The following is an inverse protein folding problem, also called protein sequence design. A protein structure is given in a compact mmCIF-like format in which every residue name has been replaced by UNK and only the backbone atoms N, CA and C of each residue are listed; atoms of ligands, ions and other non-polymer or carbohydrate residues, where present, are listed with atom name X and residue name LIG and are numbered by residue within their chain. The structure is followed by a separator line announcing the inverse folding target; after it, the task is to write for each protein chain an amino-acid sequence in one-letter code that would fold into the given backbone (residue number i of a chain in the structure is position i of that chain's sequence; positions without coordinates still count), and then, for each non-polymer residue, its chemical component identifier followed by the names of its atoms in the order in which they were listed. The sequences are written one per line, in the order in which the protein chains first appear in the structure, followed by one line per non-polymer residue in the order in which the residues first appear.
data_IF_649376666596
#
_entry.id   IF_649376666596
#
_cell.length_a   1.000
_cell.length_b   1.000
_cell.length_c   1.000
_cell.angle_alpha   90.00
_cell.angle_beta   90.00
_cell.angle_gamma   90.00
#
_symmetry.space_group_name_H-M   'P 1'
#
loop_
_entity.id
_entity.type
_entity.pdbx_description
1 polymer ?
#
# COMPACT_ATOMS: atom_id res chain seq x y z
N UNK A 1 33.78 -28.93 -40.37
CA UNK A 1 34.18 -28.96 -39.04
C UNK A 1 34.38 -28.84 -37.99
N UNK A 2 33.61 -28.85 -37.48
CA UNK A 2 33.49 -30.20 -36.27
C UNK A 2 32.83 -30.18 -34.64
N UNK A 3 31.69 -30.91 -34.77
CA UNK A 3 31.61 -31.96 -34.13
C UNK A 3 32.39 -31.68 -32.48
N UNK A 4 31.88 -31.87 -31.69
CA UNK A 4 31.19 -32.95 -30.59
C UNK A 4 30.47 -32.10 -29.65
N UNK A 5 29.18 -32.73 -28.46
CA UNK A 5 28.66 -32.27 -27.59
C UNK A 5 29.20 -33.28 -25.96
N UNK A 6 28.65 -32.30 -25.10
CA UNK A 6 28.97 -33.85 -24.14
C UNK A 6 27.63 -33.34 -22.60
N UNK A 7 27.22 -34.84 -22.71
CA UNK A 7 26.26 -35.01 -21.51
C UNK A 7 26.54 -35.30 -20.42
N UNK A 8 26.77 -35.14 -19.41
CA UNK A 8 26.75 -35.62 -18.16
C UNK A 8 25.46 -35.54 -17.29
N UNK A 9 24.66 -36.28 -16.99
CA UNK A 9 23.51 -36.63 -16.14
C UNK A 9 24.29 -37.25 -14.34
N UNK A 10 23.49 -36.50 -13.14
CA UNK A 10 24.09 -36.87 -11.86
C UNK A 10 22.87 -37.47 -11.33
N UNK A 11 22.18 -38.22 -10.95
CA UNK A 11 20.92 -38.15 -10.38
C UNK A 11 21.80 -38.54 -8.70
N UNK A 12 20.23 -38.13 -7.25
CA UNK A 12 20.63 -38.54 -6.58
C UNK A 12 19.15 -38.47 -5.56
N UNK A 13 18.32 -39.49 -5.13
CA UNK A 13 17.01 -39.17 -4.56
C UNK A 13 17.84 -39.13 -2.58
N UNK A 14 17.10 -38.49 -2.44
CA UNK A 14 16.11 -38.02 -0.72
C UNK A 14 14.83 -37.50 -0.41
N UNK A 15 14.04 -38.18 0.70
CA UNK A 15 13.98 -39.50 1.43
C UNK A 15 12.46 -38.93 2.17
N UNK A 16 11.35 -40.15 1.35
CA UNK A 16 10.14 -40.02 2.06
C UNK A 16 10.12 -40.47 3.55
N UNK A 17 9.82 -39.82 4.40
CA UNK A 17 10.24 -40.11 6.18
C UNK A 17 8.32 -40.48 5.99
N UNK A 18 8.47 -41.69 6.50
CA UNK A 18 6.49 -42.45 6.91
C UNK A 18 6.48 -41.70 8.33
N UNK A 19 5.04 -41.43 8.25
CA UNK A 19 4.18 -40.96 9.12
C UNK A 19 3.93 -42.48 10.64
N UNK A 20 4.28 -41.62 11.41
CA UNK A 20 3.67 -42.70 12.93
C UNK A 20 3.40 -41.48 13.80
N UNK A 21 2.47 -41.18 14.41
CA UNK A 21 1.49 -42.54 14.91
C UNK A 21 1.09 -41.82 16.32
N UNK A 22 -0.08 -41.24 16.34
CA UNK A 22 -0.46 -41.39 17.76
C UNK A 22 -1.97 -41.76 17.82
N UNK A 23 -2.55 -42.66 18.28
CA UNK A 23 -3.92 -43.21 18.13
C UNK A 23 -3.84 -42.94 19.85
N UNK A 24 -5.35 -42.43 20.12
CA UNK A 24 -5.66 -41.88 21.46
C UNK A 24 -6.54 -42.60 21.69
N UNK A 25 -6.66 -43.97 22.13
CA UNK A 25 -7.93 -44.57 22.97
C UNK A 25 -8.29 -43.89 24.11
N UNK A 26 -9.08 -42.75 24.05
CA UNK A 26 -9.55 -41.66 25.35
C UNK A 26 -10.81 -42.67 25.87
N UNK A 27 -10.67 -43.84 26.50
CA UNK A 27 -11.70 -45.12 27.82
C UNK A 27 -11.94 -44.38 28.80
N UNK A 28 -13.44 -43.16 28.72
CA UNK A 28 -14.16 -43.27 30.04
C UNK A 28 -13.74 -41.92 31.10
N UNK A 29 -13.72 -40.83 31.08
CA UNK A 29 -13.60 -39.61 31.69
C UNK A 29 -15.50 -39.40 31.72
N UNK A 30 -15.58 -39.00 32.52
CA UNK A 30 -16.92 -37.99 32.80
C UNK A 30 -16.17 -37.04 32.13
N UNK A 31 -17.70 -35.78 32.07
CA UNK A 31 -16.42 -34.83 31.39
C UNK A 31 -16.83 -33.62 32.21
N UNK A 32 -15.55 -32.97 32.49
CA UNK A 32 -15.48 -32.11 32.96
C UNK A 32 -15.84 -30.92 32.64
N UNK A 33 -16.64 -30.30 33.90
CA UNK A 33 -17.91 -28.72 33.27
C UNK A 33 -17.21 -27.96 32.30
N UNK A 34 -17.82 -28.04 30.66
CA UNK A 34 -17.79 -27.49 30.26
C UNK A 34 -17.65 -25.41 30.29
N UNK A 35 -15.99 -24.97 31.08
CA UNK A 35 -16.12 -23.49 31.18
C UNK A 35 -15.65 -23.18 29.43
N UNK A 36 -17.05 -23.01 28.79
CA UNK A 36 -16.76 -22.05 27.71
C UNK A 36 -16.10 -20.49 27.96
N UNK A 37 -14.64 -20.94 27.70
CA UNK A 37 -14.12 -19.36 27.67
C UNK A 37 -13.56 -18.92 26.50
N UNK A 38 -15.38 -18.28 26.50
CA UNK A 38 -16.05 -17.19 25.49
C UNK A 38 -14.59 -16.05 25.38
N UNK A 39 -13.60 -15.52 25.44
CA UNK A 39 -12.98 -14.51 25.25
C UNK A 39 -12.55 -14.83 23.71
N UNK A 40 -13.68 -13.67 23.07
CA UNK A 40 -12.98 -13.66 21.89
C UNK A 40 -11.52 -13.04 21.53
N UNK A 41 -11.15 -13.74 20.65
CA UNK A 41 -9.55 -13.06 20.29
C UNK A 41 -9.52 -11.96 19.78
N UNK A 42 -8.74 -10.85 20.30
CA UNK A 42 -8.77 -9.34 20.21
C UNK A 42 -8.86 -9.45 18.46
N UNK A 43 -10.11 -9.02 18.18
CA UNK A 43 -9.72 -8.77 16.27
C UNK A 43 -8.97 -7.63 16.46
N UNK A 44 -8.36 -7.68 15.39
CA UNK A 44 -7.46 -6.65 14.52
C UNK A 44 -8.68 -5.29 14.85
N UNK A 45 -8.57 -4.23 15.42
CA UNK A 45 -9.84 -3.43 15.57
C UNK A 45 -9.19 -2.29 14.31
N UNK A 46 -10.04 -2.17 12.92
CA UNK A 46 -9.58 -1.64 11.81
C UNK A 46 -9.93 0.17 12.55
N UNK A 47 -9.04 0.83 12.42
CA UNK A 47 -8.92 2.46 12.63
C UNK A 47 -10.61 3.28 12.56
N UNK A 48 -10.97 3.38 13.04
CA UNK A 48 -12.44 3.49 13.29
C UNK A 48 -12.19 5.76 12.77
N UNK A 49 -11.04 5.63 12.92
CA UNK A 49 -10.90 7.39 11.71
C UNK A 49 -9.75 7.01 10.68
N UNK A 50 -9.34 8.00 9.68
CA UNK A 50 -7.73 8.14 8.93
C UNK A 50 -6.91 8.91 10.06
N UNK A 51 -5.83 8.41 9.53
CA UNK A 51 -4.33 9.18 10.54
C UNK A 51 -4.54 10.45 10.26
N UNK A 52 -4.50 11.67 10.65
CA UNK A 52 -3.77 12.65 10.15
C UNK A 52 -2.10 12.83 9.85
N UNK A 53 -1.81 12.60 8.62
CA UNK A 53 -0.21 13.12 8.80
C UNK A 53 -0.49 14.65 8.26
N UNK A 54 0.54 15.72 8.65
CA UNK A 54 0.80 16.28 8.76
C UNK A 54 2.18 16.55 7.57
N UNK A 55 1.81 17.24 6.54
CA UNK A 55 2.67 17.25 4.95
C UNK A 55 3.29 18.75 5.21
N UNK A 56 4.84 18.44 5.35
CA UNK A 56 5.88 19.53 5.00
C UNK A 56 5.45 20.22 3.47
N UNK A 57 4.84 21.67 3.66
CA UNK A 57 4.81 21.87 2.58
C UNK A 57 5.93 22.66 1.63
N UNK A 58 5.88 22.60 0.54
CA UNK A 58 6.82 23.12 -0.52
C UNK A 58 8.25 21.77 -0.58
N UNK A 59 7.66 20.80 -0.24
CA UNK A 59 9.13 19.66 0.20
C UNK A 59 8.75 18.85 -1.05
N UNK A 60 9.41 18.12 -2.10
CA UNK A 60 9.39 16.82 -2.65
C UNK A 60 9.99 15.59 -2.59
N UNK A 61 9.71 14.77 -2.84
CA UNK A 61 10.30 13.36 -2.64
C UNK A 61 10.64 13.18 -4.57
N UNK A 62 11.59 12.09 -4.65
CA UNK A 62 12.16 11.34 -5.99
C UNK A 62 12.15 10.11 -5.64
N UNK A 63 11.38 9.33 -6.43
CA UNK A 63 11.87 7.60 -6.47
C UNK A 63 11.40 7.66 -7.92
N UNK A 64 12.02 6.44 -8.40
CA UNK A 64 12.58 6.04 -9.94
C UNK A 64 11.45 4.40 -10.04
N UNK A 65 10.54 5.09 -10.55
CA UNK A 65 9.89 3.75 -11.70
C UNK A 65 10.50 2.66 -11.48
N UNK A 66 10.23 1.26 -11.18
CA UNK A 66 10.37 0.07 -11.25
C UNK A 66 10.97 -0.31 -10.10
N UNK A 67 11.88 0.36 -9.40
CA UNK A 67 12.92 0.40 -8.32
C UNK A 67 11.91 0.38 -6.56
N UNK A 68 10.65 0.51 -6.94
CA UNK A 68 9.92 0.54 -5.28
C UNK A 68 8.38 0.45 -5.92
N UNK A 69 7.25 -0.16 -4.93
CA UNK A 69 6.17 0.64 -4.85
C UNK A 69 5.95 1.49 -3.80
N UNK A 70 4.73 2.41 -4.32
CA UNK A 70 4.97 3.47 -3.29
C UNK A 70 3.95 4.58 -3.98
N UNK A 71 2.99 5.42 -3.52
CA UNK A 71 1.90 6.29 -3.63
C UNK A 71 2.53 7.51 -2.50
N UNK A 72 3.28 8.73 -3.45
CA UNK A 72 4.10 9.71 -2.49
C UNK A 72 2.81 11.00 -2.95
N UNK A 73 2.55 11.72 -1.52
CA UNK A 73 1.96 13.04 -1.82
C UNK A 73 2.63 14.13 -1.35
N UNK A 74 2.65 15.42 -2.28
CA UNK A 74 3.32 16.55 -1.78
C UNK A 74 2.33 17.62 -2.22
N UNK A 75 2.71 18.84 -1.42
CA UNK A 75 1.79 19.90 -1.25
C UNK A 75 3.02 20.88 -1.56
N UNK A 76 2.58 21.60 -2.91
CA UNK A 76 2.91 23.38 -2.87
C UNK A 76 2.50 24.38 -2.39
N UNK A 77 2.62 25.37 -1.90
CA UNK A 77 1.84 26.87 -0.77
C UNK A 77 1.21 26.86 -1.82
N UNK A 78 -0.24 27.76 -1.84
CA UNK A 78 -0.74 28.20 -2.22
C UNK A 78 -2.12 27.25 -3.25
N UNK A 79 -2.00 26.30 -2.68
CA UNK A 79 -3.11 24.73 -2.44
C UNK A 79 -2.82 23.91 -3.98
N UNK A 80 -1.38 23.75 -4.31
CA UNK A 80 -1.28 22.97 -5.45
C UNK A 80 -0.64 21.15 -4.87
N UNK A 81 -1.23 20.65 -5.22
CA UNK A 81 -1.32 18.83 -4.64
C UNK A 81 -0.55 18.22 -6.14
N UNK A 82 0.23 17.24 -5.23
CA UNK A 82 0.93 16.57 -6.38
C UNK A 82 0.63 15.18 -5.57
N UNK A 83 -0.23 13.79 -6.19
CA UNK A 83 0.26 12.81 -6.07
C UNK A 83 0.68 11.79 -7.10
N UNK A 84 1.31 11.07 -6.57
CA UNK A 84 2.07 10.56 -8.05
C UNK A 84 2.45 8.85 -7.03
N UNK A 85 2.71 7.91 -8.27
CA UNK A 85 3.75 6.66 -7.97
C UNK A 85 3.82 5.69 -8.81
N UNK A 86 4.58 4.41 -8.06
CA UNK A 86 5.68 4.10 -8.67
C UNK A 86 5.39 2.30 -8.66
N UNK A 87 5.88 1.45 -9.26
CA UNK A 87 5.70 -0.10 -9.34
C UNK A 87 7.01 -0.50 -9.14
N UNK A 88 7.49 -1.31 -8.50
CA UNK A 88 8.21 -2.46 -8.00
C UNK A 88 8.97 -3.01 -9.35
N UNK A 89 8.27 -2.93 -10.86
CA UNK A 89 8.34 -3.57 -12.32
C UNK A 89 9.89 -3.96 -12.36
N UNK A 90 10.95 -3.61 -12.00
CA UNK A 90 12.28 -4.28 -12.40
C UNK A 90 12.42 -4.79 -11.41
N UNK A 91 12.46 -5.15 -10.23
CA UNK A 91 12.55 -6.08 -9.07
C UNK A 91 11.26 -7.16 -9.02
N UNK A 92 10.25 -7.40 -9.66
CA UNK A 92 9.39 -8.16 -9.45
C UNK A 92 8.70 -8.56 -10.93
N UNK A 93 9.04 -8.19 -12.20
CA UNK A 93 8.76 -7.98 -13.50
C UNK A 93 6.85 -7.79 -13.49
N UNK A 94 6.12 -7.85 -12.39
CA UNK A 94 5.01 -7.63 -12.20
C UNK A 94 4.51 -6.06 -12.84
N UNK A 95 3.68 -5.66 -13.49
CA UNK A 95 2.90 -4.38 -13.30
C UNK A 95 2.28 -4.40 -12.09
N UNK A 96 1.73 -2.86 -11.52
CA UNK A 96 0.69 -2.52 -10.19
C UNK A 96 -0.54 -1.79 -10.82
N UNK A 97 -1.41 -2.49 -10.48
CA UNK A 97 -2.51 -2.06 -10.69
C UNK A 97 -2.80 -1.21 -9.60
N UNK A 98 -3.18 0.51 -9.83
CA UNK A 98 -3.67 1.33 -8.45
C UNK A 98 -4.73 1.98 -8.91
N UNK A 99 -5.70 1.96 -7.91
CA UNK A 99 -6.72 2.81 -7.44
C UNK A 99 -6.48 3.86 -6.38
N UNK A 100 -6.88 4.87 -6.82
CA UNK A 100 -7.14 5.99 -5.68
C UNK A 100 -8.10 6.63 -5.65
N UNK A 101 -9.01 6.98 -4.74
CA UNK A 101 -10.15 8.06 -3.85
C UNK A 101 -9.99 8.71 -2.86
N UNK A 102 -9.70 10.15 -3.71
CA UNK A 102 -9.02 11.04 -2.83
C UNK A 102 -10.55 11.85 -2.60
N UNK A 103 -10.35 12.47 -1.61
CA UNK A 103 -11.78 13.16 -1.15
C UNK A 103 -11.20 14.56 -0.29
N UNK A 104 -12.10 15.85 0.21
CA UNK A 104 -12.16 17.28 0.64
C UNK A 104 -12.08 17.94 -0.47
N UNK A 105 -12.59 18.54 -1.31
CA UNK A 105 -12.23 19.63 -2.34
C UNK A 105 -13.01 20.99 -1.43
N UNK A 106 -13.36 22.19 -2.82
CA UNK A 106 -13.69 22.02 -4.17
C UNK A 106 -11.96 21.50 -4.80
N UNK A 107 -12.20 20.52 -5.89
CA UNK A 107 -11.07 20.48 -6.69
C UNK A 107 -11.12 21.41 -7.96
N UNK A 108 -9.60 21.54 -8.30
CA UNK A 108 -9.79 22.66 -9.26
C UNK A 108 -8.84 21.73 -10.39
N UNK A 109 -8.03 22.16 -11.64
CA UNK A 109 -7.26 22.12 -12.69
C UNK A 109 -6.45 20.56 -12.62
N UNK A 110 -7.70 19.64 -12.35
CA UNK A 110 -7.31 18.37 -12.50
C UNK A 110 -6.67 17.83 -13.60
N UNK A 111 -5.21 17.33 -13.19
CA UNK A 111 -4.45 16.55 -14.79
C UNK A 111 -4.11 15.75 -14.10
N UNK A 112 -4.35 14.28 -14.84
CA UNK A 112 -3.94 12.68 -14.42
C UNK A 112 -3.25 12.11 -15.79
N UNK A 113 -2.20 11.62 -15.50
CA UNK A 113 -2.15 10.33 -16.45
C UNK A 113 -3.11 9.05 -15.94
N UNK A 114 -4.51 9.34 -16.45
CA UNK A 114 -5.20 7.97 -16.44
C UNK A 114 -6.76 8.62 -16.38
N UNK A 115 -7.81 7.91 -16.08
CA UNK A 115 -8.95 7.67 -16.10
C UNK A 115 -10.16 8.31 -14.80
N UNK A 116 -9.83 9.83 -14.82
CA UNK A 116 -10.52 9.92 -13.97
C UNK A 116 -11.94 10.61 -14.20
N UNK A 117 -13.12 10.19 -13.22
CA UNK A 117 -13.95 10.73 -13.02
C UNK A 117 -14.44 11.38 -11.42
N UNK A 118 -14.86 12.57 -11.93
CA UNK A 118 -14.81 14.15 -11.52
C UNK A 118 -16.06 14.38 -10.36
N UNK A 119 -16.02 14.27 -9.50
CA UNK A 119 -17.05 15.00 -8.47
C UNK A 119 -16.59 16.46 -8.23
N UNK A 120 -16.92 17.61 -8.04
CA UNK A 120 -16.77 19.06 -7.05
C UNK A 120 -15.67 18.43 -5.84
N UNK A 121 -15.61 17.57 -4.82
CA UNK A 121 -15.37 16.70 -4.24
C UNK A 121 -14.99 15.97 -3.71
N UNK A 122 -14.57 15.01 -4.67
CA UNK A 122 -13.90 13.77 -4.95
C UNK A 122 -13.74 13.63 -6.33
N UNK A 123 -12.26 13.06 -6.41
CA UNK A 123 -11.12 12.54 -7.20
C UNK A 123 -11.27 10.80 -7.26
N UNK A 124 -11.90 10.11 -8.47
CA UNK A 124 -11.73 9.06 -8.31
C UNK A 124 -10.64 8.25 -10.01
N UNK A 125 -8.76 7.89 -9.94
CA UNK A 125 -8.44 7.36 -10.83
C UNK A 125 -8.14 5.60 -10.43
N UNK A 126 -8.50 5.63 -11.31
CA UNK A 126 -7.12 4.12 -11.92
C UNK A 126 -6.32 3.87 -12.52
N UNK A 127 -5.14 3.32 -12.59
CA UNK A 127 -4.02 3.08 -13.90
C UNK A 127 -3.16 1.94 -13.35
N UNK A 128 -2.54 1.13 -14.60
CA UNK A 128 -1.67 0.64 -14.42
C UNK A 128 -0.18 0.74 -14.53
N UNK A 129 0.59 0.71 -13.88
CA UNK A 129 2.15 1.28 -14.01
C UNK A 129 3.05 0.29 -13.84
N UNK A 130 3.98 0.30 -14.63
CA UNK A 130 5.43 -0.85 -14.67
C UNK A 130 6.26 -0.09 -14.21
N UNK A 131 7.33 0.16 -15.26
CA UNK A 131 8.78 1.23 -14.96
C UNK A 131 8.52 2.56 -14.59
N UNK A 132 7.40 2.93 -15.17
CA UNK A 132 7.30 4.36 -15.32
C UNK A 132 6.70 5.25 -13.93
N UNK A 133 6.58 6.16 -13.99
CA UNK A 133 5.87 7.05 -13.10
C UNK A 133 4.32 7.29 -13.54
N UNK A 134 3.32 7.35 -12.72
CA UNK A 134 2.09 7.77 -12.78
C UNK A 134 1.93 9.04 -11.71
N UNK A 135 1.07 10.30 -12.07
CA UNK A 135 1.00 11.72 -11.83
C UNK A 135 -0.52 11.97 -11.81
N UNK A 136 -0.71 12.52 -10.76
CA UNK A 136 -1.90 13.20 -10.87
C UNK A 136 -1.58 15.41 -10.17
N UNK A 137 -2.09 15.81 -11.33
CA UNK A 137 -1.94 17.56 -10.06
C UNK A 137 -3.77 17.66 -9.51
N UNK A 138 -3.57 18.39 -8.77
CA UNK A 138 -5.15 19.25 -8.65
C UNK A 138 -4.85 20.53 -7.80
N UNK A 139 -5.66 20.88 -7.78
CA UNK A 139 -5.98 22.72 -7.11
C UNK A 139 -7.12 22.60 -5.82
N UNK A 140 -6.72 22.69 -4.32
CA UNK A 140 -7.65 23.08 -3.20
C UNK A 140 -7.69 24.53 -2.93
N UNK A 141 -8.30 24.99 -1.92
CA UNK A 141 -8.18 26.24 -1.29
C UNK A 141 -6.68 26.18 -0.93
N UNK A 142 -5.82 26.87 -0.42
CA UNK A 142 -4.61 27.02 0.31
C UNK A 142 -5.14 26.05 1.51
N UNK A 143 -4.01 25.76 2.15
CA UNK A 143 -4.02 24.95 3.86
C UNK A 143 -5.63 23.84 3.18
N UNK A 144 -6.11 23.38 2.73
CA UNK A 144 -6.90 22.97 2.90
C UNK A 144 -6.53 20.92 2.90
N UNK A 145 -7.58 20.69 3.64
CA UNK A 145 -7.08 18.57 3.77
C UNK A 145 -7.59 18.03 3.02
N UNK A 146 -7.30 17.01 2.37
CA UNK A 146 -7.38 16.28 1.75
C UNK A 146 -7.14 14.69 2.27
N UNK A 147 -8.36 13.77 1.77
CA UNK A 147 -8.26 12.10 2.78
C UNK A 147 -8.16 11.43 1.15
N UNK A 148 -7.12 10.25 1.30
CA UNK A 148 -6.50 9.43 0.09
C UNK A 148 -6.39 8.48 1.09
N UNK A 149 -7.53 7.41 -0.55
CA UNK A 149 -7.76 5.78 -0.03
C UNK A 149 -6.86 5.22 -1.25
N UNK A 150 -5.77 4.64 -1.19
CA UNK A 150 -5.20 3.63 -2.74
C UNK A 150 -5.11 2.54 -1.99
N UNK A 151 -5.49 1.72 -3.23
CA UNK A 151 -5.19 0.38 -3.60
C UNK A 151 -4.14 -0.29 -4.72
N UNK A 152 -3.34 -1.17 -4.34
CA UNK A 152 -2.56 -1.42 -5.17
C UNK A 152 -2.82 -3.00 -5.47
N UNK A 153 -2.71 -3.38 -6.73
CA UNK A 153 -3.03 -4.96 -7.34
C UNK A 153 -5.04 -5.16 -6.90
N UNK A 154 -5.21 -4.65 -6.41
CA UNK A 154 -7.09 -5.04 -5.93
C UNK A 154 -6.44 -5.26 -4.51
N UNK A 155 -5.60 -5.32 -3.65
CA UNK A 155 -5.41 -5.99 -2.21
C UNK A 155 -6.00 -4.81 -1.22
N UNK A 156 -6.32 -5.10 -0.31
CA UNK A 156 -6.79 -4.33 0.61
C UNK A 156 -5.69 -3.38 1.49
N UNK A 157 -5.25 -2.67 1.17
CA UNK A 157 -3.98 -2.07 2.16
C UNK A 157 -4.35 -1.40 3.24
N UNK A 158 -4.88 -1.75 3.71
CA UNK A 158 -5.50 -0.90 5.15
C UNK A 158 -4.26 -0.19 6.29
N UNK A 159 -3.24 -1.17 5.98
CA UNK A 159 -2.07 -0.34 6.99
C UNK A 159 -1.33 0.53 6.46
N UNK A 160 -1.54 1.48 4.86
CA UNK A 160 -1.19 2.45 4.53
C UNK A 160 0.18 2.33 4.22
N UNK A 161 0.47 1.09 4.44
CA UNK A 161 2.00 1.12 4.07
C UNK A 161 2.69 1.68 3.13
N UNK A 162 1.98 1.68 1.69
CA UNK A 162 2.51 2.49 0.44
C UNK A 162 2.38 3.98 0.32
N UNK A 163 1.87 4.40 1.63
CA UNK A 163 2.10 5.97 1.72
C UNK A 163 2.94 6.66 1.73
N UNK A 164 3.87 7.32 0.90
CA UNK A 164 5.17 7.81 1.39
C UNK A 164 4.79 9.58 1.34
N UNK A 165 5.27 10.64 2.36
CA UNK A 165 5.42 12.02 2.37
C UNK A 165 6.08 12.69 2.89
N UNK A 166 6.80 13.94 3.54
CA UNK A 166 7.23 14.35 3.80
C UNK A 166 6.75 15.40 4.76
N UNK A 167 7.31 15.18 6.26
CA UNK A 167 6.73 15.84 7.68
C UNK A 167 7.75 15.82 8.82
N UNK A 168 8.10 16.86 9.08
CA UNK A 168 9.20 17.14 9.59
C UNK A 168 10.39 17.05 8.86
N UNK A 169 10.84 17.31 7.84
CA UNK A 169 12.08 17.13 7.44
C UNK A 169 12.56 15.85 6.84
N UNK A 170 11.14 14.33 7.29
CA UNK A 170 11.60 13.45 6.97
C UNK A 170 10.44 12.69 6.31
N UNK A 171 11.06 11.42 4.71
CA UNK A 171 10.16 10.86 4.96
C UNK A 171 9.02 9.78 5.82
N UNK A 172 7.85 10.20 5.79
CA UNK A 172 6.52 10.08 6.79
C UNK A 172 7.24 10.09 8.41
N UNK A 173 7.46 11.74 8.28
CA UNK A 173 8.28 12.18 9.96
C UNK A 173 9.13 11.04 10.73
N UNK A 174 9.37 9.84 9.72
CA UNK A 174 10.38 8.92 10.46
C UNK A 174 9.43 7.68 11.48
N UNK A 175 8.14 7.78 11.27
CA UNK A 175 7.26 7.16 11.80
C UNK A 175 7.49 5.61 11.00
N UNK A 176 7.80 4.64 12.17
CA UNK A 176 8.28 3.33 12.03
C UNK A 176 6.92 2.66 12.48
N UNK A 177 5.86 2.94 13.09
CA UNK A 177 4.64 2.28 13.25
C UNK A 177 3.85 2.27 11.82
N UNK A 178 2.23 1.68 11.72
CA UNK A 178 1.52 1.70 10.80
C UNK A 178 1.05 2.51 10.35
N UNK A 179 0.50 3.12 8.86
CA UNK A 179 -0.14 4.27 8.71
C UNK A 179 -1.66 3.57 8.59
N UNK A 180 -2.41 4.56 8.14
CA UNK A 180 -3.48 4.66 7.92
C UNK A 180 -4.12 4.51 6.28
N UNK A 181 -5.63 3.39 5.76
CA UNK A 181 -5.58 3.73 4.62
C UNK A 181 -7.13 3.72 4.84
N UNK A 182 -8.13 4.53 4.52
CA UNK A 182 -7.54 5.93 3.96
C UNK A 182 -6.56 6.69 4.91
N UNK A 183 -5.94 7.71 4.44
CA UNK A 183 -4.95 8.52 5.26
C UNK A 183 -5.12 10.14 4.94
N UNK A 184 -5.41 11.00 5.71
CA UNK A 184 -5.87 12.47 5.93
C UNK A 184 -4.40 12.85 6.17
N UNK A 185 -4.66 14.16 5.22
CA UNK A 185 -3.34 15.25 4.57
C UNK A 185 -3.48 16.18 4.85
N UNK A 186 -2.61 17.28 6.02
CA UNK A 186 -3.16 18.45 6.17
C UNK A 186 -1.79 19.18 5.63
N UNK A 187 -1.26 20.05 5.18
CA UNK A 187 -0.55 21.13 5.01
C UNK A 187 0.12 21.82 6.16
N UNK A 188 1.22 21.77 6.30
CA UNK A 188 1.83 23.34 7.51
C UNK A 188 1.94 24.19 7.00
N UNK A 189 1.79 24.52 5.84
CA UNK A 189 1.70 26.10 5.65
C UNK A 189 0.46 26.52 4.76
N UNK A 190 -0.44 26.62 4.38
CA UNK A 190 -1.50 27.52 3.26
C UNK A 190 -0.48 27.50 1.75
#
# INVERSE_FOLDING_TARGET
MSMLPTRLALAAAILSTLATGCLINVDDNPPPPTYTSSTPDPQPVKPTAPILARLDADKTMNAKGGDGVGVFVEYQSGGHWHVWWTCDTSLTGQACTFTHQITGGPFRNIKSEGAGRDANDSIATTSTVTSGVADMFFDTDAGATITIQSTVAGADNADGRYFFFVQEGKVNGGFAGRLSNPLQFQPTSP
#
